data_IF_415117146258
#
_entry.id   IF_415117146258
#
_cell.length_a   1.000
_cell.length_b   1.000
_cell.length_c   1.000
_cell.angle_alpha   90.00
_cell.angle_beta   90.00
_cell.angle_gamma   90.00
#
_symmetry.space_group_name_H-M   'P 1'
#
loop_
_entity.id
_entity.type
_entity.pdbx_description
1 polymer ?
#
# COMPACT_ATOMS: atom_id res chain seq x y z
N UNK A 1 -3.45 -6.96 16.33
CA UNK A 1 -3.53 -6.64 15.00
C UNK A 1 -4.98 -6.47 14.25
N UNK A 2 -5.09 -5.22 13.40
CA UNK A 2 -6.49 -5.14 12.87
C UNK A 2 -6.19 -6.42 11.11
N UNK A 3 -7.16 -7.16 11.13
CA UNK A 3 -6.86 -8.10 10.13
C UNK A 3 -7.97 -7.53 8.89
N UNK A 4 -7.54 -6.06 8.20
CA UNK A 4 -7.51 -5.94 7.48
C UNK A 4 -6.85 -5.49 6.24
N UNK A 5 -7.58 -6.05 4.91
CA UNK A 5 -6.86 -5.79 3.73
C UNK A 5 -6.77 -4.92 3.26
N UNK A 6 -5.99 -3.68 2.80
CA UNK A 6 -6.03 -2.58 2.60
C UNK A 6 -5.28 -2.03 1.05
N UNK A 7 -6.57 -1.92 0.12
CA UNK A 7 -5.83 -1.90 -1.32
C UNK A 7 -6.29 -0.34 -2.05
N UNK A 8 -4.97 0.04 -2.12
CA UNK A 8 -4.61 1.48 -2.85
C UNK A 8 -4.79 0.93 -4.20
N UNK A 9 -5.58 2.02 -4.43
CA UNK A 9 -6.23 2.03 -6.19
C UNK A 9 -5.79 3.38 -6.66
N UNK A 10 -4.46 3.41 -7.78
CA UNK A 10 -3.61 4.14 -7.73
C UNK A 10 -2.01 3.66 -7.06
N UNK A 11 -0.70 3.87 -7.52
CA UNK A 11 0.51 3.37 -7.10
C UNK A 11 1.67 4.53 -7.05
N UNK A 12 1.14 5.54 -7.21
CA UNK A 12 2.41 6.75 -7.00
C UNK A 12 2.83 7.29 -5.72
N UNK A 13 3.18 8.03 -5.78
CA UNK A 13 4.11 8.68 -4.41
C UNK A 13 3.03 8.94 -3.56
N UNK A 14 1.83 9.07 -3.37
CA UNK A 14 1.14 9.38 -2.68
C UNK A 14 0.68 8.10 -1.83
N UNK A 15 0.17 6.94 -2.29
CA UNK A 15 0.34 5.95 -1.84
C UNK A 15 1.15 5.22 -1.30
N UNK A 16 2.95 4.97 -2.22
CA UNK A 16 3.57 4.72 -1.36
C UNK A 16 4.53 5.49 -0.44
N UNK A 17 3.86 6.45 -0.04
CA UNK A 17 4.29 7.14 1.49
C UNK A 17 3.40 6.94 2.16
N UNK A 18 2.10 6.71 1.91
CA UNK A 18 0.94 6.00 2.87
C UNK A 18 1.44 4.74 3.12
N UNK A 19 2.05 4.05 2.42
CA UNK A 19 1.92 2.34 2.15
C UNK A 19 3.36 2.50 3.12
N UNK A 20 4.42 2.78 3.20
CA UNK A 20 5.29 3.54 4.24
C UNK A 20 5.21 3.49 5.46
N UNK A 21 4.54 4.87 5.38
CA UNK A 21 3.76 5.02 6.98
C UNK A 21 2.91 3.61 7.61
N UNK A 22 2.12 2.96 7.19
CA UNK A 22 1.56 1.78 7.62
C UNK A 22 2.32 0.87 7.84
N UNK A 23 3.21 0.16 7.12
CA UNK A 23 4.24 -0.47 7.54
C UNK A 23 5.37 0.15 8.47
N UNK A 24 5.51 0.91 8.56
CA UNK A 24 6.94 1.57 9.86
C UNK A 24 5.99 1.49 11.29
N UNK A 25 4.36 1.85 11.07
CA UNK A 25 3.79 1.68 12.23
C UNK A 25 2.75 0.09 12.77
N UNK A 26 3.34 -0.70 12.20
CA UNK A 26 3.40 -2.27 12.47
C UNK A 26 2.31 -2.75 11.12
N UNK A 27 1.78 -2.40 10.28
CA UNK A 27 1.14 -3.44 9.43
C UNK A 27 1.26 -3.94 8.55
N UNK A 28 1.02 -5.34 8.65
CA UNK A 28 1.54 -6.24 7.78
C UNK A 28 1.54 -6.08 6.32
N UNK A 29 2.63 -5.96 5.99
CA UNK A 29 2.75 -5.78 4.04
C UNK A 29 2.21 -6.41 3.59
N UNK A 30 1.94 -7.99 3.68
CA UNK A 30 0.83 -8.76 3.24
C UNK A 30 -0.45 -8.51 2.83
N UNK A 31 -0.72 -7.06 3.86
CA UNK A 31 -2.24 -7.02 3.79
C UNK A 31 -2.55 -5.59 2.87
N UNK A 32 -1.40 -5.16 2.11
CA UNK A 32 -1.51 -3.88 1.50
C UNK A 32 -1.08 -4.31 0.34
N UNK A 33 -2.15 -3.98 -0.83
CA UNK A 33 -1.94 -4.05 -2.33
C UNK A 33 -2.17 -3.05 -2.74
N UNK A 34 -1.55 -2.61 -3.92
CA UNK A 34 -1.35 -1.53 -4.55
C UNK A 34 -1.74 -1.79 -6.15
N UNK A 35 -2.62 -1.25 -6.98
CA UNK A 35 -2.69 -1.53 -8.51
C UNK A 35 -2.87 -0.17 -9.49
N UNK A 36 -1.97 -0.17 -10.17
CA UNK A 36 -2.10 1.22 -10.99
C UNK A 36 -2.08 0.71 -12.48
N UNK A 37 -2.72 0.86 -13.41
CA UNK A 37 -3.05 0.40 -14.72
C UNK A 37 -1.68 0.05 -15.60
N UNK A 38 -0.49 1.35 -14.77
CA UNK A 38 1.04 2.06 -15.19
C UNK A 38 1.76 0.48 -14.72
N UNK A 39 2.00 -0.14 -15.13
CA UNK A 39 3.19 -1.00 -14.52
C UNK A 39 4.49 -0.38 -14.04
N UNK A 40 4.85 0.70 -14.80
CA UNK A 40 5.63 1.21 -14.24
C UNK A 40 5.87 1.91 -12.87
N UNK A 41 4.56 1.93 -12.68
CA UNK A 41 4.02 2.74 -11.04
C UNK A 41 3.80 1.93 -9.74
N UNK A 42 4.28 0.46 -10.43
CA UNK A 42 4.53 -1.05 -9.36
C UNK A 42 6.18 -1.34 -8.90
#
# INVERSE_FOLDING_TARGET
MSDHNIAFIGAGNMASSLIHGLISHGYNAQQIWAVDPDAEKL
#
